data_IF_359202715707
#
_entry.id   IF_359202715707
#
_cell.length_a   1.000
_cell.length_b   1.000
_cell.length_c   1.000
_cell.angle_alpha   90.00
_cell.angle_beta   90.00
_cell.angle_gamma   90.00
#
_symmetry.space_group_name_H-M   'P 1'
#
loop_
_entity.id
_entity.type
_entity.pdbx_description
1 polymer ?
#
# COMPACT_ATOMS: atom_id res chain seq x y z
N UNK A 1 25.78 -6.23 6.38
CA UNK A 1 24.22 -7.66 6.57
C UNK A 1 22.66 -6.78 7.09
N UNK A 2 23.13 -6.17 8.00
CA UNK A 2 21.87 -5.34 8.80
C UNK A 2 21.44 -4.63 7.67
N UNK A 3 21.70 -3.84 7.08
CA UNK A 3 21.19 -2.73 6.00
C UNK A 3 20.95 -3.56 4.96
N UNK A 4 20.66 -4.89 4.39
CA UNK A 4 20.69 -5.69 3.34
C UNK A 4 19.33 -5.79 3.82
N UNK A 5 19.11 -6.65 5.18
CA UNK A 5 17.67 -6.97 5.50
C UNK A 5 16.95 -5.55 6.05
N UNK A 6 17.27 -4.84 6.03
CA UNK A 6 16.14 -3.52 6.79
C UNK A 6 15.60 -3.09 4.90
N UNK A 7 16.61 -3.12 4.01
CA UNK A 7 16.44 -2.91 2.28
C UNK A 7 14.97 -4.09 1.68
N UNK A 8 15.45 -5.48 2.22
CA UNK A 8 14.15 -6.70 2.00
C UNK A 8 13.31 -6.71 2.79
N UNK A 9 12.69 -5.99 3.84
CA UNK A 9 12.13 -5.66 4.87
C UNK A 9 11.54 -4.78 3.96
N UNK A 10 12.00 -3.68 3.38
CA UNK A 10 10.91 -2.20 3.32
C UNK A 10 10.50 -2.54 1.79
N UNK A 11 11.46 -3.71 0.60
CA UNK A 11 10.70 -4.03 -0.34
C UNK A 11 9.15 -4.91 0.08
N UNK A 12 9.83 -6.12 0.90
CA UNK A 12 8.31 -6.88 1.28
C UNK A 12 7.24 -6.35 1.74
N UNK A 13 7.43 -4.97 2.59
CA UNK A 13 6.19 -4.29 3.24
C UNK A 13 5.51 -4.08 2.15
N UNK A 14 6.60 -3.03 1.40
CA UNK A 14 5.76 -1.96 0.26
C UNK A 14 5.14 -3.31 -0.81
N UNK A 15 5.47 -4.15 -1.19
CA UNK A 15 4.89 -5.46 -2.15
C UNK A 15 3.38 -5.45 -1.58
N UNK A 16 3.51 -6.05 -0.14
CA UNK A 16 2.27 -6.51 0.74
C UNK A 16 1.23 -5.40 0.47
N UNK A 17 1.58 -4.32 0.77
CA UNK A 17 0.98 -2.98 1.13
C UNK A 17 0.08 -2.99 -0.50
N UNK A 18 0.78 -2.80 -1.61
CA UNK A 18 0.65 -2.49 -2.88
C UNK A 18 -0.51 -3.91 -3.33
N UNK A 19 -0.39 -5.31 -3.04
CA UNK A 19 -1.38 -6.22 -3.03
C UNK A 19 -2.28 -6.25 -2.59
N UNK A 20 -2.71 -5.62 -0.90
CA UNK A 20 -3.47 -5.22 -0.48
C UNK A 20 -4.68 -4.10 -0.86
N UNK A 21 -4.10 -3.60 -1.59
CA UNK A 21 -4.38 -2.48 -2.78
C UNK A 21 -5.17 -2.37 -3.62
N UNK A 22 -4.85 -3.50 -3.84
CA UNK A 22 -5.87 -4.64 -5.33
C UNK A 22 -6.78 -5.16 -4.63
N UNK A 23 -8.10 -4.70 -5.12
CA UNK A 23 -9.40 -5.28 -4.82
C UNK A 23 -10.12 -6.42 -5.27
N UNK A 24 -10.50 -7.54 -4.81
CA UNK A 24 -10.76 -8.58 -5.17
C UNK A 24 -11.70 -8.22 -6.09
N UNK A 25 -11.61 -9.60 -6.99
CA UNK A 25 -12.00 -9.13 -8.58
C UNK A 25 -13.92 -9.63 -8.21
N UNK A 26 -14.58 -9.09 -8.35
CA UNK A 26 -15.95 -9.47 -8.48
C UNK A 26 -16.54 -10.58 -8.78
N UNK A 27 -16.65 -11.66 -7.78
CA UNK A 27 -17.57 -13.13 -8.98
C UNK A 27 -19.08 -12.17 -9.41
N UNK A 28 -19.23 -12.67 -10.38
CA UNK A 28 -20.12 -12.23 -11.25
C UNK A 28 -21.66 -12.80 -11.09
N UNK A 29 -21.41 -13.74 -10.13
CA UNK A 29 -22.42 -14.70 -9.36
C UNK A 29 -23.27 -13.97 -8.06
N UNK A 30 -22.18 -13.33 -7.57
CA UNK A 30 -22.95 -12.71 -6.21
C UNK A 30 -23.37 -11.15 -6.33
N UNK A 31 -24.00 -10.88 -6.80
CA UNK A 31 -24.32 -8.88 -6.31
C UNK A 31 -24.35 -8.14 -5.40
N UNK A 32 -23.08 -8.63 -4.48
CA UNK A 32 -22.66 -8.15 -3.65
C UNK A 32 -21.12 -7.75 -3.42
N UNK A 33 -20.63 -7.59 -5.08
CA UNK A 33 -19.37 -7.41 -4.83
C UNK A 33 -18.46 -6.21 -4.32
N UNK A 34 -18.86 -5.40 -3.97
CA UNK A 34 -17.97 -4.04 -3.19
C UNK A 34 -18.88 -3.34 -2.03
N UNK A 35 -19.55 -3.83 -1.19
CA UNK A 35 -20.26 -2.88 -0.14
C UNK A 35 -19.89 -1.99 0.85
N UNK A 36 -18.49 -2.12 0.97
CA UNK A 36 -17.71 -1.61 2.36
C UNK A 36 -16.36 -0.90 1.48
N UNK A 37 -16.93 0.42 1.42
CA UNK A 37 -16.15 1.68 0.89
C UNK A 37 -16.22 2.13 2.54
N UNK A 38 -15.11 2.59 3.61
CA UNK A 38 -13.79 2.01 3.23
C UNK A 38 -13.00 0.90 3.58
N UNK A 39 -12.14 0.22 2.92
CA UNK A 39 -11.64 -0.37 2.47
C UNK A 39 -10.83 -1.24 3.46
N UNK A 40 -11.08 -1.69 4.88
CA UNK A 40 -10.18 -2.33 5.87
C UNK A 40 -8.37 -2.60 5.32
N UNK A 41 -8.54 -3.07 4.11
CA UNK A 41 -6.92 -3.54 3.32
C UNK A 41 -6.30 -2.37 2.59
N UNK A 42 -6.65 -1.30 2.34
CA UNK A 42 -6.23 -0.20 2.42
C UNK A 42 -5.33 0.54 3.57
N UNK A 43 -6.38 0.77 4.73
CA UNK A 43 -5.81 1.24 5.73
C UNK A 43 -4.60 0.67 6.33
N UNK A 44 -4.69 -0.78 6.07
CA UNK A 44 -3.62 -1.89 6.41
C UNK A 44 -2.34 -1.50 5.65
N UNK A 45 -2.36 -1.61 4.40
CA UNK A 45 -1.64 -1.03 3.56
C UNK A 45 -0.49 0.13 3.28
N UNK A 46 -1.78 1.24 4.30
CA UNK A 46 -0.99 2.66 4.29
C UNK A 46 -0.15 2.36 5.55
N UNK A 47 -0.47 1.99 6.71
CA UNK A 47 0.24 1.60 7.61
C UNK A 47 1.24 0.79 7.31
N UNK A 48 1.58 -0.14 6.21
CA UNK A 48 2.65 -0.67 5.72
C UNK A 48 3.73 0.30 4.78
N UNK A 49 2.92 1.21 4.17
CA UNK A 49 3.89 2.23 3.70
C UNK A 49 5.15 3.00 4.99
N UNK A 50 3.81 3.54 5.67
CA UNK A 50 4.25 4.63 6.98
C UNK A 50 5.54 3.86 7.47
N UNK A 51 5.19 2.35 8.02
CA UNK A 51 6.06 1.82 8.28
C UNK A 51 7.62 1.29 7.40
N UNK A 52 7.51 1.00 6.63
CA UNK A 52 8.49 1.35 5.32
C UNK A 52 9.17 2.53 5.55
N UNK A 53 8.59 4.03 5.63
CA UNK A 53 9.25 5.13 5.33
C UNK A 53 9.89 5.46 6.76
N UNK A 54 9.26 4.72 7.82
CA UNK A 54 10.31 5.29 8.95
C UNK A 54 11.17 4.53 9.08
N UNK A 55 11.40 3.28 9.06
CA UNK A 55 12.37 1.73 8.71
C UNK A 55 13.44 2.43 8.33
N UNK A 56 13.23 2.63 7.02
CA UNK A 56 14.21 3.61 5.46
C UNK A 56 14.88 4.77 6.19
N UNK A 57 13.89 5.64 6.72
CA UNK A 57 14.65 6.88 7.14
C UNK A 57 15.62 7.02 8.05
N UNK A 58 14.74 5.99 9.48
CA UNK A 58 15.94 5.91 10.82
C UNK A 58 16.84 5.14 10.57
N UNK A 59 16.55 4.32 9.83
CA UNK A 59 18.35 3.28 9.36
C UNK A 59 18.62 2.96 8.06
N UNK A 60 18.23 3.74 7.44
CA UNK A 60 18.80 3.88 5.95
C UNK A 60 19.25 5.32 5.34
N UNK A 61 19.15 6.44 5.97
CA UNK A 61 19.09 7.45 6.06
C UNK A 61 18.41 7.84 4.45
N UNK A 62 17.19 7.56 4.20
CA UNK A 62 16.43 7.89 3.46
C UNK A 62 16.16 9.33 2.86
N UNK A 63 15.70 10.07 1.92
CA UNK A 63 15.23 11.53 1.87
C UNK A 63 13.63 10.98 2.06
N UNK A 64 13.19 12.01 3.30
CA UNK A 64 12.17 12.20 3.06
C UNK A 64 10.93 12.20 2.09
N UNK A 65 11.60 13.04 1.94
CA UNK A 65 10.59 13.41 0.35
C UNK A 65 10.00 12.57 -0.82
N UNK A 66 10.97 11.38 -0.65
CA UNK A 66 11.04 10.20 -1.62
C UNK A 66 9.92 9.41 -0.65
N UNK A 67 9.94 9.41 0.36
CA UNK A 67 8.96 8.69 1.14
C UNK A 67 7.63 9.71 0.81
N UNK A 68 7.36 10.71 1.25
CA UNK A 68 6.55 11.80 1.03
C UNK A 68 5.67 11.61 -0.71
N UNK A 69 6.35 11.41 -1.81
CA UNK A 69 5.71 11.20 -2.77
C UNK A 69 5.38 9.87 -3.02
N UNK A 70 6.29 8.72 -2.88
CA UNK A 70 5.83 7.44 -2.56
C UNK A 70 3.96 6.94 -1.75
N UNK A 71 3.92 7.65 -0.89
CA UNK A 71 2.71 7.76 -0.15
C UNK A 71 2.15 8.67 -0.64
N UNK A 72 1.77 9.64 -1.20
CA UNK A 72 1.21 10.54 -2.16
C UNK A 72 0.58 9.50 -3.60
N UNK A 73 2.07 9.31 -4.06
CA UNK A 73 1.42 8.00 -5.08
C UNK A 73 0.69 6.49 -4.83
N UNK A 74 0.87 6.09 -3.67
CA UNK A 74 0.00 5.33 -2.71
C UNK A 74 -1.32 5.54 -3.21
N UNK A 75 -1.70 6.37 -2.56
CA UNK A 75 -3.28 7.00 -2.06
C UNK A 75 -3.71 6.70 -3.28
N UNK A 76 -3.23 8.11 -4.64
CA UNK A 76 -3.46 8.03 -5.75
C UNK A 76 -3.96 6.75 -6.27
N UNK A 77 -3.01 5.67 -6.37
CA UNK A 77 -3.47 4.41 -6.96
C UNK A 77 -4.49 4.21 -6.79
N UNK A 78 -4.28 3.54 -4.94
CA UNK A 78 -5.51 3.12 -4.00
C UNK A 78 -6.78 3.30 -4.61
N UNK A 79 -6.79 4.86 -4.55
CA UNK A 79 -8.19 5.40 -4.84
C UNK A 79 -8.46 5.20 -6.86
N UNK A 80 -7.26 5.52 -7.51
CA UNK A 80 -7.64 5.27 -8.86
C UNK A 80 -8.18 3.65 -9.45
N UNK A 81 -7.52 2.69 -8.68
CA UNK A 81 -8.07 1.77 -8.48
C UNK A 81 -9.69 0.94 -8.06
N UNK A 82 -9.88 1.55 -6.87
CA UNK A 82 -11.05 1.51 -6.26
C UNK A 82 -12.08 2.12 -7.40
N UNK A 83 -11.94 3.70 -7.64
CA UNK A 83 -12.98 3.79 -8.64
C UNK A 83 -13.10 3.28 -9.76
N UNK A 84 -11.85 2.50 -10.57
CA UNK A 84 -12.04 1.81 -11.41
C UNK A 84 -13.21 0.87 -11.36
N UNK A 85 -12.81 -0.30 -10.03
CA UNK A 85 -14.25 -1.02 -9.69
C UNK A 85 -15.38 -1.06 -9.27
N UNK A 86 -15.53 0.51 -9.23
CA UNK A 86 -17.17 0.91 -8.48
C UNK A 86 -17.90 1.65 -10.06
N UNK A 87 -17.26 2.15 -11.33
CA UNK A 87 -17.54 2.28 -12.06
C UNK A 87 -17.96 1.52 -13.17
#
# INVERSE_FOLDING_TARGET
>A
MKTALYKLLIVLLVFIALALTIPPIPSVEVGHGYDTFPNPSLFIGLVLIALSALISIKTLNSPKLYWGFSGIGYVLFSLAIHARVWW
#
